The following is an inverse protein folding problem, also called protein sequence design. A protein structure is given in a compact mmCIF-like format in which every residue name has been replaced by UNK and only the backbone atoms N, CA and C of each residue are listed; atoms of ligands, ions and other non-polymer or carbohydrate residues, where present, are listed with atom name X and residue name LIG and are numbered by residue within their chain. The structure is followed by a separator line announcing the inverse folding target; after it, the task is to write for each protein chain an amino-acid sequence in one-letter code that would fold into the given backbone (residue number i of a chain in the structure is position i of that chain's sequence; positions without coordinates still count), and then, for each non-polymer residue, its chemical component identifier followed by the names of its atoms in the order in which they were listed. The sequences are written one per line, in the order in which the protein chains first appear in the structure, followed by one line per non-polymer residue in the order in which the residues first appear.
data_IF_991531864462
#
_entry.id   IF_991531864462
#
_cell.length_a   1.000
_cell.length_b   1.000
_cell.length_c   1.000
_cell.angle_alpha   90.00
_cell.angle_beta   90.00
_cell.angle_gamma   90.00
#
_symmetry.space_group_name_H-M   'P 1'
#
loop_
_entity.id
_entity.type
_entity.pdbx_description
1 polymer ?
#
# COMPACT_ATOMS: atom_id res chain seq x y z
N UNK A 1 25.96 -5.47 11.63
CA UNK A 1 25.99 -5.35 10.06
C UNK A 1 24.75 -5.56 9.76
N UNK A 2 24.09 -6.55 10.26
CA UNK A 2 22.53 -7.23 9.60
C UNK A 2 21.60 -5.67 9.50
N UNK A 3 21.41 -4.71 10.65
CA UNK A 3 20.45 -3.96 10.57
C UNK A 3 20.92 -2.88 9.75
N UNK A 4 22.10 -2.64 9.02
CA UNK A 4 22.68 -1.61 8.63
C UNK A 4 22.41 -2.07 7.12
N UNK A 5 22.15 -3.13 6.61
CA UNK A 5 22.17 -3.89 5.48
C UNK A 5 20.61 -4.26 4.89
N UNK A 6 19.80 -4.52 5.95
CA UNK A 6 18.35 -4.08 6.23
C UNK A 6 18.23 -2.66 6.27
N UNK A 7 18.28 -2.05 6.53
CA UNK A 7 17.50 -0.27 6.76
C UNK A 7 18.56 0.20 5.01
N UNK A 8 19.17 -0.48 4.53
CA UNK A 8 19.80 0.30 3.10
C UNK A 8 19.30 -0.26 2.08
N UNK A 9 18.69 -1.65 2.46
CA UNK A 9 17.53 -2.37 1.22
C UNK A 9 16.50 -1.49 0.49
N UNK A 10 16.18 -1.02 1.97
CA UNK A 10 14.58 0.03 1.73
C UNK A 10 14.87 1.00 1.66
N UNK A 11 13.94 1.44 0.32
CA UNK A 11 13.88 2.90 0.12
C UNK A 11 13.63 3.76 1.00
N UNK A 12 14.24 5.18 1.26
CA UNK A 12 14.29 5.91 2.29
C UNK A 12 12.31 6.37 2.49
N UNK A 13 11.65 6.52 1.18
CA UNK A 13 10.09 6.98 1.22
C UNK A 13 9.62 5.59 2.26
N UNK A 14 9.97 4.73 2.00
CA UNK A 14 10.00 3.36 3.06
C UNK A 14 10.38 3.18 4.18
N UNK A 15 11.34 3.49 4.61
CA UNK A 15 11.78 3.15 5.55
C UNK A 15 11.62 4.49 6.70
N UNK A 16 11.00 5.77 6.17
CA UNK A 16 10.48 6.51 7.25
C UNK A 16 9.04 6.04 8.15
N UNK A 17 8.33 5.56 7.29
CA UNK A 17 7.18 4.70 7.86
C UNK A 17 7.63 3.93 8.88
N UNK A 18 8.73 2.88 9.26
CA UNK A 18 9.27 1.86 10.11
C UNK A 18 10.20 2.76 11.19
N UNK A 19 9.64 2.24 12.36
CA UNK A 19 10.40 2.84 13.52
C UNK A 19 11.38 2.31 13.42
N UNK A 20 12.47 3.22 13.99
CA UNK A 20 14.08 2.74 14.50
C UNK A 20 14.23 1.64 15.71
N UNK A 21 14.79 0.89 15.68
CA UNK A 21 15.45 -0.17 16.62
C UNK A 21 16.97 -0.58 16.33
N UNK A 22 17.72 -0.92 17.14
CA UNK A 22 18.84 -0.87 17.54
C UNK A 22 19.22 -2.51 17.26
N UNK A 23 18.36 -3.52 17.27
CA UNK A 23 18.20 -4.40 17.15
C UNK A 23 17.51 -5.72 15.85
N UNK A 24 18.32 -6.42 15.06
CA UNK A 24 17.24 -6.56 13.65
C UNK A 24 16.44 -7.33 13.92
N UNK A 25 15.93 -8.26 14.44
CA UNK A 25 14.96 -9.36 15.09
C UNK A 25 14.00 -8.37 15.53
N UNK A 26 14.08 -7.08 16.09
CA UNK A 26 13.15 -6.23 16.49
C UNK A 26 12.78 -5.52 15.24
N UNK A 27 13.85 -4.90 13.86
CA UNK A 27 13.39 -3.98 13.25
C UNK A 27 12.50 -5.13 12.19
N UNK A 28 13.12 -6.39 11.98
CA UNK A 28 11.98 -7.22 11.22
C UNK A 28 10.69 -7.23 11.31
N UNK A 29 10.58 -7.40 12.27
CA UNK A 29 9.21 -7.76 13.15
C UNK A 29 8.00 -6.00 12.92
N UNK A 30 8.96 -5.06 13.45
CA UNK A 30 8.08 -3.78 12.59
C UNK A 30 8.23 -3.50 11.20
N UNK A 31 8.81 -3.81 10.51
CA UNK A 31 8.84 -4.05 9.19
C UNK A 31 6.82 -5.14 8.85
N UNK A 32 7.51 -5.96 9.39
CA UNK A 32 6.46 -7.19 8.93
C UNK A 32 4.74 -6.75 9.74
N UNK A 33 4.95 -5.88 10.75
CA UNK A 33 4.09 -5.21 11.40
C UNK A 33 3.20 -4.32 10.23
N UNK A 34 4.14 -3.09 9.95
CA UNK A 34 3.43 -2.19 9.20
C UNK A 34 3.25 -2.45 8.06
N UNK A 35 3.28 -3.40 6.94
CA UNK A 35 2.92 -3.64 6.04
C UNK A 35 1.80 -4.66 6.35
N UNK A 36 1.42 -5.57 6.97
CA UNK A 36 0.44 -6.28 7.46
C UNK A 36 -0.63 -5.49 7.82
N UNK A 37 -0.63 -4.70 8.26
CA UNK A 37 -2.07 -3.83 8.39
C UNK A 37 -1.89 -2.92 7.67
N UNK A 38 -1.33 -2.01 6.78
CA UNK A 38 -0.79 -1.34 5.51
C UNK A 38 -1.76 -2.09 3.95
N UNK A 39 -1.51 -3.41 3.61
CA UNK A 39 -1.81 -4.02 2.82
C UNK A 39 -3.58 -4.38 2.92
N UNK A 40 -4.09 -4.84 3.68
CA UNK A 40 -5.49 -4.91 4.08
C UNK A 40 -6.34 -3.65 4.20
N UNK A 41 -5.86 -2.69 4.67
CA UNK A 41 -6.28 -1.12 5.06
C UNK A 41 -6.38 -0.47 3.56
N UNK A 42 -5.67 -1.05 2.91
CA UNK A 42 -5.45 -0.32 1.35
C UNK A 42 -6.29 -1.69 0.32
N UNK A 43 -6.48 -2.16 0.73
CA UNK A 43 -7.13 -3.44 -0.10
C UNK A 43 -8.53 -3.17 0.22
N UNK A 44 -9.03 -2.81 1.57
CA UNK A 44 -10.72 -2.20 2.57
C UNK A 44 -10.58 -1.42 1.26
N UNK A 45 -9.48 -0.01 1.50
CA UNK A 45 -10.09 1.59 0.82
C UNK A 45 -10.65 1.54 -0.75
N UNK A 46 -9.65 0.39 -0.84
CA UNK A 46 -9.63 0.18 -2.85
C UNK A 46 -11.28 -0.04 -2.78
N UNK A 47 -11.61 -1.57 -2.08
CA UNK A 47 -12.61 -2.18 -2.06
C UNK A 47 -13.60 -1.31 -2.08
N UNK A 48 -13.67 -0.18 -0.98
CA UNK A 48 -14.95 1.18 -0.71
C UNK A 48 -15.06 1.75 -2.07
N UNK A 49 -13.68 2.75 -2.16
CA UNK A 49 -13.68 2.95 -3.63
C UNK A 49 -14.53 2.69 -5.04
N UNK A 50 -13.99 1.24 -4.98
CA UNK A 50 -14.85 0.41 -6.65
C UNK A 50 -16.60 0.98 -6.33
N UNK A 51 -16.86 0.62 -4.68
CA UNK A 51 -18.44 0.23 -4.44
C UNK A 51 -19.24 1.31 -4.25
N UNK A 52 -18.26 2.31 -4.22
CA UNK A 52 -18.71 3.73 -3.86
C UNK A 52 -18.75 4.96 -5.71
N UNK A 53 -17.43 4.05 -6.55
CA UNK A 53 -18.02 4.81 -7.63
C UNK A 53 -19.15 4.14 -8.59
N UNK A 54 -19.86 5.28 -8.48
CA UNK A 54 -20.68 5.30 -9.40
C UNK A 54 -20.41 6.00 -11.12
N UNK A 55 -21.32 5.40 -12.12
CA UNK A 55 -21.64 6.41 -13.09
C UNK A 55 -22.38 7.41 -13.24
N UNK A 56 -21.80 8.73 -13.63
CA UNK A 56 -21.79 10.20 -13.68
C UNK A 56 -22.89 10.48 -14.46
N UNK A 57 -23.17 9.67 -15.82
CA UNK A 57 -24.46 9.97 -16.87
C UNK A 57 -23.71 11.07 -18.04
N UNK A 58 -22.42 11.49 -17.64
CA UNK A 58 -21.63 12.39 -18.63
C UNK A 58 -20.36 11.69 -19.12
N UNK A 59 -19.73 11.07 -18.45
CA UNK A 59 -18.42 10.91 -19.16
C UNK A 59 -18.93 9.31 -20.10
N UNK A 60 -18.36 8.82 -20.55
CA UNK A 60 -18.44 7.56 -21.71
C UNK A 60 -18.39 6.27 -20.79
N UNK A 61 -19.36 5.34 -20.98
CA UNK A 61 -19.60 4.43 -20.06
C UNK A 61 -18.52 3.64 -20.61
N UNK A 62 -17.70 3.64 -21.46
CA UNK A 62 -16.40 2.88 -22.17
C UNK A 62 -15.23 3.34 -21.19
N UNK A 63 -15.01 4.62 -20.93
CA UNK A 63 -14.42 5.21 -19.63
C UNK A 63 -14.63 4.94 -18.37
N UNK A 64 -15.96 4.65 -18.37
CA UNK A 64 -16.01 4.40 -17.00
C UNK A 64 -16.06 3.24 -16.36
N UNK A 65 -16.02 2.41 -17.41
CA UNK A 65 -15.48 0.91 -17.06
C UNK A 65 -14.21 0.57 -17.13
N UNK A 66 -13.26 1.42 -17.89
CA UNK A 66 -11.80 1.29 -17.95
C UNK A 66 -11.53 2.07 -16.52
N UNK A 67 -11.80 2.94 -16.04
CA UNK A 67 -11.20 3.61 -14.93
C UNK A 67 -11.38 2.92 -13.71
N UNK A 68 -12.73 1.60 -13.78
CA UNK A 68 -12.98 1.04 -12.84
C UNK A 68 -11.90 -0.65 -13.04
N UNK A 69 -11.55 -0.60 -14.42
CA UNK A 69 -10.56 -2.18 -14.95
C UNK A 69 -8.96 -1.54 -14.08
N UNK A 70 -8.72 -0.36 -14.45
CA UNK A 70 -7.72 0.07 -14.22
C UNK A 70 -7.33 -0.05 -12.50
N UNK A 71 -8.10 0.76 -11.61
CA UNK A 71 -8.25 0.77 -10.18
C UNK A 71 -8.29 -1.29 -9.84
N UNK A 72 -8.64 -1.69 -10.41
CA UNK A 72 -8.79 -3.23 -10.54
C UNK A 72 -7.44 -3.88 -10.42
N UNK A 73 -6.72 -3.46 -11.41
CA UNK A 73 -5.30 -4.03 -11.65
C UNK A 73 -3.97 -3.25 -10.91
N UNK A 74 -4.30 -2.61 -9.84
CA UNK A 74 -3.38 -1.80 -9.15
C UNK A 74 -3.33 -1.77 -7.92
#
# INVERSE_FOLDING_TARGET
MSLMIMKGSITPAIGGAIPDSDNAMSYIKSVEEQFLGTSKSLASTLMIKMITMKYDGHSGVREHILKMSDMASH
#
